data_IF_922171344236
#
_entry.id   IF_922171344236
#
_cell.length_a   1.000
_cell.length_b   1.000
_cell.length_c   1.000
_cell.angle_alpha   90.00
_cell.angle_beta   90.00
_cell.angle_gamma   90.00
#
_symmetry.space_group_name_H-M   'P 1'
#
loop_
_entity.id
_entity.type
_entity.pdbx_description
1 polymer ?
#
# COMPACT_ATOMS: atom_id res chain seq x y z
N UNK A 1 -0.09 -2.74 8.86
CA UNK A 1 1.20 -1.52 7.91
C UNK A 1 2.00 -1.55 9.13
N UNK A 2 3.56 -1.51 8.66
CA UNK A 2 4.29 -1.34 9.42
C UNK A 2 4.86 -0.01 9.71
N UNK A 3 4.82 1.10 10.89
CA UNK A 3 5.48 2.60 10.52
C UNK A 3 7.20 2.27 10.59
N UNK A 4 7.59 2.62 9.66
CA UNK A 4 9.64 2.40 10.10
C UNK A 4 10.42 4.17 9.95
N UNK A 5 9.75 4.91 9.65
CA UNK A 5 10.12 6.34 9.32
C UNK A 5 9.12 7.21 9.22
N UNK A 6 9.18 8.58 10.21
CA UNK A 6 8.46 9.18 10.24
C UNK A 6 8.42 10.32 9.56
N UNK A 7 7.57 10.85 8.72
CA UNK A 7 7.74 11.80 7.63
C UNK A 7 6.39 13.36 8.47
N UNK A 8 7.40 14.19 8.77
CA UNK A 8 6.97 15.65 9.48
C UNK A 8 6.67 16.37 8.32
N UNK A 9 7.08 16.38 7.40
CA UNK A 9 6.79 17.31 6.20
C UNK A 9 6.77 17.10 5.03
N UNK A 10 6.14 17.43 4.18
CA UNK A 10 6.24 17.04 2.56
C UNK A 10 5.28 16.08 2.31
N UNK A 11 5.47 15.22 1.37
CA UNK A 11 4.65 14.19 0.94
C UNK A 11 4.87 12.89 0.85
N UNK A 12 4.13 11.90 1.77
CA UNK A 12 4.09 10.05 1.75
C UNK A 12 3.68 9.84 0.06
N UNK A 13 4.40 9.71 -1.07
CA UNK A 13 4.23 8.53 -2.18
C UNK A 13 3.65 7.07 -1.81
N UNK A 14 2.81 6.77 -1.79
CA UNK A 14 2.60 4.92 -2.16
C UNK A 14 2.50 4.29 -3.62
N UNK A 15 3.64 3.46 -3.57
CA UNK A 15 3.39 2.64 -4.87
C UNK A 15 3.18 1.12 -4.54
N UNK A 16 1.80 0.45 -5.27
CA UNK A 16 1.00 -0.43 -4.69
C UNK A 16 1.85 -1.53 -6.02
N UNK A 17 1.84 -2.94 -5.57
CA UNK A 17 2.07 -3.95 -6.65
C UNK A 17 1.39 -4.84 -6.30
N UNK A 18 0.87 -5.75 -7.25
CA UNK A 18 -0.24 -7.11 -6.88
C UNK A 18 0.71 -7.64 -5.81
N UNK A 19 -0.12 -8.83 -4.99
CA UNK A 19 0.64 -10.21 -4.41
C UNK A 19 -0.73 -11.26 -4.84
N UNK A 20 -1.36 -11.05 -4.68
CA UNK A 20 -2.80 -12.17 -5.31
C UNK A 20 -3.86 -11.33 -6.27
N UNK A 21 -4.30 -11.56 -7.07
CA UNK A 21 -5.60 -11.10 -8.30
C UNK A 21 -6.87 -12.51 -8.26
N UNK A 22 -7.23 -12.52 -7.26
CA UNK A 22 -8.59 -13.25 -7.13
C UNK A 22 -9.53 -13.05 -8.03
N UNK A 23 -10.59 -13.85 -8.06
CA UNK A 23 -12.15 -13.63 -8.62
C UNK A 23 -12.84 -13.21 -7.76
N UNK A 24 -12.61 -13.51 -6.33
CA UNK A 24 -13.37 -12.60 -5.03
C UNK A 24 -12.58 -11.92 -3.83
N UNK A 25 -11.11 -11.86 -4.29
CA UNK A 25 -10.48 -11.55 -3.20
C UNK A 25 -9.34 -10.67 -4.16
N UNK A 26 -8.35 -9.77 -3.95
CA UNK A 26 -7.48 -9.18 -4.21
C UNK A 26 -6.51 -8.52 -2.99
N UNK A 27 -4.74 -9.42 -3.18
CA UNK A 27 -3.96 -8.90 -1.78
C UNK A 27 -2.92 -8.06 -2.94
N UNK A 28 -2.57 -6.89 -2.14
CA UNK A 28 -1.91 -5.70 -2.61
C UNK A 28 -0.66 -5.48 -1.22
N UNK A 29 0.42 -5.52 -1.61
CA UNK A 29 2.14 -4.38 -1.42
C UNK A 29 1.82 -3.25 -1.29
N UNK A 30 1.58 -2.39 -0.40
CA UNK A 30 2.50 -1.10 -0.84
C UNK A 30 3.29 -0.43 0.16
N UNK A 31 4.45 -0.26 -0.79
CA UNK A 31 5.47 0.61 -0.11
C UNK A 31 5.35 1.82 -0.23
N UNK A 32 5.13 2.87 0.66
CA UNK A 32 5.21 3.63 1.18
C UNK A 32 6.46 4.54 1.37
N UNK A 33 6.65 5.53 0.61
CA UNK A 33 8.34 6.49 0.41
C UNK A 33 7.89 7.84 0.93
N UNK A 34 8.45 8.91 1.42
CA UNK A 34 8.63 10.78 1.62
C UNK A 34 9.49 10.96 -0.28
N UNK A 35 9.24 12.47 0.43
CA UNK A 35 9.79 12.80 -0.93
C UNK A 35 11.56 12.79 -1.35
N UNK A 36 12.03 12.12 0.17
CA UNK A 36 13.72 11.66 -0.22
C UNK A 36 13.92 10.52 -0.33
N UNK A 37 12.47 9.53 -1.00
CA UNK A 37 12.62 8.71 -1.05
C UNK A 37 12.99 7.39 0.07
N UNK A 38 12.79 7.59 0.63
CA UNK A 38 13.14 6.69 2.06
C UNK A 38 12.15 6.42 2.44
N UNK A 39 11.89 4.81 2.55
CA UNK A 39 10.71 3.53 3.14
C UNK A 39 10.32 4.09 4.32
N UNK A 40 9.26 4.73 4.23
CA UNK A 40 8.56 5.73 5.86
C UNK A 40 7.19 3.83 6.67
N UNK A 41 6.69 3.45 5.45
CA UNK A 41 5.83 2.31 5.64
C UNK A 41 5.58 1.12 4.86
N UNK A 42 5.58 -0.16 5.76
CA UNK A 42 5.25 -0.89 4.81
C UNK A 42 3.64 -1.53 4.90
N UNK A 43 2.75 -1.85 3.71
CA UNK A 43 1.16 -2.18 4.17
C UNK A 43 0.93 -3.22 3.14
N UNK A 44 -0.01 -4.03 3.65
CA UNK A 44 -0.58 -5.14 2.68
C UNK A 44 -2.64 -4.75 3.05
N UNK A 45 -3.07 -4.38 2.02
CA UNK A 45 -4.18 -4.14 1.89
C UNK A 45 -5.19 -5.76 1.22
N UNK A 46 -5.73 -5.97 2.21
CA UNK A 46 -6.98 -7.51 1.61
C UNK A 46 -8.06 -6.52 1.11
N UNK A 47 -8.52 -6.98 -0.31
CA UNK A 47 -9.93 -6.76 -1.02
C UNK A 47 -11.29 -7.49 -1.31
N UNK A 48 -11.89 -7.48 -0.94
CA UNK A 48 -13.56 -8.02 -1.42
C UNK A 48 -13.48 -7.50 -3.15
N UNK A 49 -13.40 -8.54 -4.05
CA UNK A 49 -13.97 -8.12 -5.22
C UNK A 49 -16.14 -8.57 -5.30
N UNK A 50 -16.73 -7.38 -5.24
CA UNK A 50 -18.06 -7.74 -5.20
C UNK A 50 -18.64 -7.39 -6.66
N UNK A 51 -19.49 -8.45 -6.92
CA UNK A 51 -20.65 -8.47 -8.39
C UNK A 51 -21.21 -7.08 -8.41
N UNK A 52 -21.34 -6.58 -9.40
CA UNK A 52 -22.11 -5.54 -9.91
C UNK A 52 -23.69 -6.06 -9.16
N UNK A 53 -23.88 -4.69 -8.67
CA UNK A 53 -25.65 -4.89 -8.35
C UNK A 53 -26.55 -4.63 -9.63
#
# INVERSE_FOLDING_TARGET
ANHLKGATSGWVTGITRPVHIGRTTQVWQIDLTNDAGELTCVSRITMAVLAPR
#
